data_IF_316893147143
#
_entry.id   IF_316893147143
#
_cell.length_a   1.000
_cell.length_b   1.000
_cell.length_c   1.000
_cell.angle_alpha   90.00
_cell.angle_beta   90.00
_cell.angle_gamma   90.00
#
_symmetry.space_group_name_H-M   'P 1'
#
loop_
_entity.id
_entity.type
_entity.pdbx_description
1 polymer ?
#
# COMPACT_ATOMS: atom_id res chain seq x y z
N UNK A 1 27.37 36.52 6.89
CA UNK A 1 26.63 35.64 6.14
C UNK A 1 26.62 34.14 5.43
N UNK A 2 26.19 33.51 6.30
CA UNK A 2 26.18 32.22 5.41
C UNK A 2 25.45 32.04 4.48
N UNK A 3 25.88 31.84 2.82
CA UNK A 3 24.96 31.64 1.97
C UNK A 3 23.68 30.10 2.00
N UNK A 4 23.05 30.20 2.49
CA UNK A 4 22.20 28.73 2.34
C UNK A 4 22.10 28.51 1.11
N UNK A 5 23.01 27.63 0.82
CA UNK A 5 22.82 26.50 -0.45
C UNK A 5 21.65 26.18 -0.79
N UNK A 6 20.46 26.65 -1.36
CA UNK A 6 18.91 25.88 -1.68
C UNK A 6 19.23 24.56 -2.96
N UNK A 7 19.12 23.76 -2.25
CA UNK A 7 19.93 22.61 -2.88
C UNK A 7 18.13 22.09 -3.41
N UNK A 8 17.83 22.01 -4.94
CA UNK A 8 16.73 21.55 -5.75
C UNK A 8 16.67 19.93 -5.54
N UNK A 9 15.77 19.56 -4.84
CA UNK A 9 15.89 17.72 -4.72
C UNK A 9 14.74 17.30 -5.75
N UNK A 10 15.11 16.38 -6.64
CA UNK A 10 14.13 15.89 -7.13
C UNK A 10 13.93 14.34 -6.67
N UNK A 11 12.80 13.77 -5.93
CA UNK A 11 12.72 12.57 -5.32
C UNK A 11 11.77 11.72 -5.86
N UNK A 12 12.31 10.45 -6.18
CA UNK A 12 11.25 9.69 -6.55
C UNK A 12 9.58 9.18 -5.47
N UNK A 13 9.45 8.16 -5.96
CA UNK A 13 7.84 7.79 -5.46
C UNK A 13 8.55 7.30 -4.02
N UNK A 14 9.27 6.79 -3.63
CA UNK A 14 9.97 6.36 -2.48
C UNK A 14 10.12 7.59 -1.21
N UNK A 15 9.95 9.00 -1.84
CA UNK A 15 9.94 10.04 -0.57
C UNK A 15 8.26 10.78 -0.49
N UNK A 16 7.76 10.29 -1.37
CA UNK A 16 6.32 11.00 -1.45
C UNK A 16 5.50 11.45 -0.58
N UNK A 17 4.87 11.10 0.25
CA UNK A 17 3.57 11.30 1.38
C UNK A 17 4.13 10.16 2.19
N UNK A 18 5.51 10.14 2.46
CA UNK A 18 6.38 9.26 3.90
C UNK A 18 6.46 10.01 4.55
N UNK A 19 5.85 10.62 5.42
CA UNK A 19 6.68 11.28 7.33
C UNK A 19 7.56 10.42 7.84
N UNK A 20 7.45 9.28 7.62
CA UNK A 20 9.18 8.64 8.39
C UNK A 20 9.93 8.90 8.06
N UNK A 21 10.28 9.32 6.43
CA UNK A 21 11.09 9.58 5.78
C UNK A 21 11.65 11.00 6.17
N UNK A 22 11.39 11.60 5.94
CA UNK A 22 11.53 13.40 6.04
C UNK A 22 11.33 13.06 7.58
N UNK A 23 10.71 12.61 8.51
CA UNK A 23 11.07 13.01 9.72
C UNK A 23 12.32 13.23 10.64
N UNK A 24 12.14 14.47 11.39
CA UNK A 24 13.57 14.90 12.15
C UNK A 24 14.55 15.61 10.90
N UNK A 25 14.32 15.67 9.60
CA UNK A 25 15.07 16.18 8.22
C UNK A 25 14.39 16.92 7.59
N UNK A 26 13.12 17.69 8.52
CA UNK A 26 12.07 18.67 7.48
C UNK A 26 12.83 19.48 6.63
N UNK A 27 13.47 20.05 7.86
CA UNK A 27 14.28 21.33 7.02
C UNK A 27 15.07 21.32 5.89
N UNK A 28 16.12 20.08 5.79
CA UNK A 28 16.57 20.03 4.52
C UNK A 28 15.62 19.23 3.36
N UNK A 29 14.36 18.88 3.93
CA UNK A 29 13.36 18.41 3.11
C UNK A 29 12.01 19.62 1.92
N UNK A 30 12.14 20.66 2.48
CA UNK A 30 11.13 21.63 2.30
C UNK A 30 11.50 22.23 1.07
N UNK A 31 10.41 22.11 -0.12
CA UNK A 31 10.74 22.84 -1.14
C UNK A 31 11.50 21.95 -2.32
N UNK A 32 11.68 20.11 -1.82
CA UNK A 32 11.91 19.22 -2.97
C UNK A 32 10.46 18.92 -3.46
N UNK A 33 10.67 18.67 -4.97
CA UNK A 33 9.98 17.83 -5.46
C UNK A 33 9.63 16.37 -5.60
N UNK A 34 8.62 15.41 -5.50
CA UNK A 34 8.17 14.23 -5.16
C UNK A 34 7.35 13.84 -6.45
N UNK A 35 7.08 12.30 -6.86
CA UNK A 35 5.85 11.92 -7.14
C UNK A 35 5.28 11.18 -6.63
N UNK A 36 4.75 10.94 -6.96
CA UNK A 36 3.82 9.41 -6.66
C UNK A 36 2.48 9.04 -7.55
N UNK A 37 2.36 7.61 -7.76
CA UNK A 37 1.38 7.18 -8.64
C UNK A 37 -0.10 7.56 -7.93
N UNK A 38 -1.05 7.74 -8.85
CA UNK A 38 -2.27 8.18 -8.52
C UNK A 38 -3.09 6.55 -8.12
N UNK A 39 -3.41 6.89 -6.88
CA UNK A 39 -4.09 5.64 -6.35
C UNK A 39 -5.16 6.48 -6.23
N UNK A 40 -6.58 5.01 -5.84
CA UNK A 40 -7.89 5.56 -5.59
C UNK A 40 -7.89 5.36 -3.61
N UNK A 41 -8.27 5.89 -3.31
CA UNK A 41 -8.45 5.86 -1.81
C UNK A 41 -9.66 4.30 -1.24
N UNK A 42 -9.44 3.69 -0.63
CA UNK A 42 -9.80 2.59 0.05
C UNK A 42 -10.79 2.17 1.10
N UNK A 43 -11.88 2.90 0.80
CA UNK A 43 -12.94 3.12 2.42
C UNK A 43 -13.12 1.25 2.61
N UNK A 44 -12.69 0.55 2.08
CA UNK A 44 -13.50 -0.95 2.17
C UNK A 44 -12.54 -1.52 3.31
N UNK A 45 -10.81 -1.22 2.84
CA UNK A 45 -9.92 -1.36 3.23
C UNK A 45 -10.14 -1.30 5.20
N UNK A 46 -10.19 0.72 4.97
CA UNK A 46 -10.33 1.10 6.41
C UNK A 46 -11.38 0.84 6.78
N UNK A 47 -12.49 0.25 6.67
CA UNK A 47 -13.57 -0.18 7.23
C UNK A 47 -13.07 -1.47 8.08
N UNK A 48 -12.06 -2.46 7.39
CA UNK A 48 -11.77 -4.05 7.61
C UNK A 48 -10.83 -3.68 8.75
N UNK A 49 -9.44 -2.92 8.41
CA UNK A 49 -8.47 -2.07 9.24
C UNK A 49 -9.04 -1.36 11.00
N UNK A 50 -9.75 -0.73 10.36
CA UNK A 50 -10.25 -0.15 11.96
C UNK A 50 -11.15 -0.97 12.83
N UNK A 51 -11.78 -1.99 12.40
CA UNK A 51 -12.18 -3.21 13.10
C UNK A 51 -11.28 -4.24 13.64
N UNK A 52 -10.14 -4.31 13.47
CA UNK A 52 -9.08 -5.15 14.00
C UNK A 52 -9.14 -4.90 15.39
N UNK A 53 -8.86 -5.81 16.00
CA UNK A 53 -8.39 -5.92 17.38
C UNK A 53 -7.32 -6.97 17.95
N UNK A 54 -6.41 -6.38 18.49
CA UNK A 54 -5.50 -7.20 19.12
C UNK A 54 -5.58 -8.68 20.09
N UNK A 55 -6.83 -8.86 20.89
CA UNK A 55 -7.16 -9.79 20.69
C UNK A 55 -7.68 -11.07 19.86
N UNK A 56 -8.27 -10.37 19.16
CA UNK A 56 -8.92 -11.25 18.03
C UNK A 56 -8.67 -11.59 16.75
N UNK A 57 -7.37 -10.84 16.24
CA UNK A 57 -6.99 -10.96 15.41
C UNK A 57 -5.52 -11.85 15.32
N UNK A 58 -5.91 -13.21 15.20
CA UNK A 58 -4.90 -14.46 15.64
C UNK A 58 -3.69 -14.70 14.12
N UNK A 59 -4.54 -14.14 13.32
CA UNK A 59 -3.69 -14.48 12.01
C UNK A 59 -2.57 -14.24 11.63
N UNK A 60 -2.66 -12.71 12.20
CA UNK A 60 -1.20 -11.70 11.70
C UNK A 60 -0.17 -11.95 13.02
N UNK A 61 0.63 -13.08 13.04
CA UNK A 61 1.38 -12.98 14.14
C UNK A 61 2.10 -11.52 14.49
N UNK A 62 2.74 -10.63 13.92
CA UNK A 62 3.39 -9.36 13.94
C UNK A 62 1.86 -8.10 14.45
N UNK A 63 0.46 -8.70 14.45
CA UNK A 63 -0.58 -7.66 15.16
C UNK A 63 -0.37 -6.83 16.00
N UNK A 64 -0.37 -8.02 17.22
CA UNK A 64 0.36 -7.48 18.24
C UNK A 64 1.19 -6.59 18.98
N UNK A 65 2.86 -6.99 18.38
CA UNK A 65 3.98 -6.13 18.29
C UNK A 65 3.38 -4.61 17.70
N UNK A 66 2.63 -4.96 16.52
CA UNK A 66 2.52 -3.48 15.97
C UNK A 66 1.14 -2.77 16.37
N UNK A 67 0.51 -3.08 17.38
CA UNK A 67 -0.78 -2.68 18.60
C UNK A 67 0.47 -1.60 19.47
N UNK A 68 1.34 -2.65 20.39
CA UNK A 68 2.31 -2.28 21.68
C UNK A 68 2.98 -0.97 21.03
N UNK A 69 3.76 -1.05 19.66
CA UNK A 69 4.15 0.11 19.27
C UNK A 69 3.23 1.28 18.27
N UNK A 70 2.15 1.06 18.44
CA UNK A 70 1.68 2.21 17.94
C UNK A 70 0.89 3.24 18.66
N UNK A 71 0.68 2.27 19.92
CA UNK A 71 0.00 2.43 20.98
C UNK A 71 0.64 3.13 22.66
N UNK A 72 2.04 3.23 22.07
CA UNK A 72 2.92 2.66 23.26
C UNK A 72 2.36 2.51 24.41
N UNK A 73 1.77 1.03 24.43
CA UNK A 73 1.62 0.56 25.72
C UNK A 73 1.72 -1.38 25.42
N UNK A 74 1.80 -2.08 26.33
CA UNK A 74 1.85 -3.67 26.31
C UNK A 74 1.10 -4.50 26.72
N UNK A 75 0.95 -5.64 25.91
CA UNK A 75 -0.22 -6.55 26.19
C UNK A 75 0.64 -7.79 26.40
N UNK A 76 1.69 -7.41 27.16
CA UNK A 76 2.63 -8.37 28.00
C UNK A 76 3.32 -9.76 27.45
N UNK A 77 3.12 -10.20 26.32
CA UNK A 77 2.95 -11.06 25.56
C UNK A 77 4.70 -11.53 24.51
N UNK A 78 5.28 -10.08 24.35
CA UNK A 78 5.99 -10.36 23.42
C UNK A 78 7.80 -10.17 24.04
N UNK A 79 9.04 -10.61 23.50
CA UNK A 79 9.83 -10.12 23.73
C UNK A 79 9.99 -8.93 23.60
N UNK A 80 9.65 -7.88 24.70
CA UNK A 80 10.07 -6.32 24.19
C UNK A 80 8.95 -5.37 24.71
N UNK A 81 7.71 -6.01 25.02
CA UNK A 81 6.53 -5.67 26.27
C UNK A 81 6.97 -4.85 27.17
N UNK A 82 8.12 -5.25 28.12
CA UNK A 82 8.50 -4.64 29.30
C UNK A 82 9.26 -2.73 28.88
N UNK A 83 9.30 -2.35 27.61
CA UNK A 83 9.73 -1.15 26.93
C UNK A 83 8.16 -0.43 27.67
N UNK A 84 6.77 -0.87 28.00
CA UNK A 84 5.65 0.46 27.71
C UNK A 84 5.19 -0.28 29.27
N UNK A 85 5.04 1.11 29.95
CA UNK A 85 4.53 0.88 31.33
C UNK A 85 3.17 1.26 31.30
N UNK A 86 2.32 1.36 30.30
CA UNK A 86 0.77 1.08 30.34
C UNK A 86 0.44 -0.08 29.82
N UNK A 87 -0.94 -0.62 29.86
CA UNK A 87 -1.27 -2.19 29.87
C UNK A 87 -2.33 -1.59 28.47
N UNK A 88 -2.01 -2.38 27.41
CA UNK A 88 -2.60 -1.75 26.15
C UNK A 88 -4.39 -2.45 26.48
N UNK A 89 -5.50 -1.99 26.20
CA UNK A 89 -6.80 -2.46 26.28
C UNK A 89 -7.73 -2.76 25.70
N UNK A 90 -7.35 -2.69 24.19
CA UNK A 90 -7.57 -2.95 22.35
C UNK A 90 -8.68 -2.39 22.42
N UNK A 91 -8.93 -0.96 23.27
CA UNK A 91 -10.39 0.58 23.09
C UNK A 91 -9.16 0.95 22.27
N UNK A 92 -8.23 1.08 22.22
CA UNK A 92 -7.22 2.42 20.90
C UNK A 92 -8.05 2.30 19.85
N UNK A 93 -7.99 3.39 19.07
CA UNK A 93 -8.56 3.22 18.33
C UNK A 93 -7.39 3.60 17.20
N UNK A 94 -7.36 2.26 15.83
CA UNK A 94 -6.61 2.51 14.98
C UNK A 94 -6.82 3.81 13.78
N UNK A 95 -8.31 4.71 14.04
CA UNK A 95 -8.42 5.60 12.76
C UNK A 95 -7.39 6.85 13.75
N UNK A 96 -7.31 6.75 14.70
CA UNK A 96 -6.56 7.73 15.07
C UNK A 96 -5.27 8.31 14.50
N UNK A 97 -5.31 9.07 13.69
CA UNK A 97 -3.75 10.05 13.22
C UNK A 97 -3.17 8.95 11.75
N UNK A 98 -4.50 7.70 11.83
CA UNK A 98 -4.56 6.84 10.71
C UNK A 98 -4.07 7.85 9.43
N UNK A 99 -3.37 7.49 8.02
CA UNK A 99 -3.42 7.71 6.93
C UNK A 99 -2.52 6.30 5.95
N UNK A 100 -3.94 5.95 5.33
CA UNK A 100 -3.68 4.87 4.20
C UNK A 100 -2.65 5.26 3.49
N UNK A 101 -1.55 3.95 3.27
CA UNK A 101 -0.30 4.01 2.21
C UNK A 101 -1.32 4.15 1.21
N UNK A 102 -0.23 5.08 0.49
CA UNK A 102 -0.78 5.39 -1.04
C UNK A 102 -0.96 4.03 -2.53
N UNK A 103 -0.10 3.00 -1.74
CA UNK A 103 0.06 1.70 -2.75
C UNK A 103 -0.80 0.36 -2.66
N UNK A 104 -1.98 0.48 -1.24
CA UNK A 104 -2.67 -0.22 -1.15
C UNK A 104 -3.38 -0.98 -2.29
N UNK A 105 -4.39 0.43 -3.24
CA UNK A 105 -4.84 0.12 -4.49
C UNK A 105 -3.98 -1.35 -5.04
N UNK A 106 -2.71 -0.95 -5.28
CA UNK A 106 -2.02 -2.03 -6.11
C UNK A 106 -1.62 -2.96 -5.76
N UNK A 107 -1.42 -3.24 -4.57
CA UNK A 107 -1.68 -4.52 -3.54
C UNK A 107 -2.68 -5.48 -3.74
N UNK A 108 -4.08 -4.28 -3.49
CA UNK A 108 -5.15 -5.29 -3.58
C UNK A 108 -5.70 -5.55 -5.70
N UNK A 109 -5.06 -5.08 -6.14
CA UNK A 109 -4.53 -4.87 -7.87
C UNK A 109 -4.36 -6.43 -7.86
N UNK A 110 -2.85 -6.17 -7.73
CA UNK A 110 -2.41 -7.37 -7.94
C UNK A 110 -3.09 -9.27 -7.33
N UNK A 111 -3.27 -8.85 -6.11
CA UNK A 111 -4.31 -9.96 -5.54
C UNK A 111 -5.50 -10.44 -6.64
N UNK A 112 -6.32 -9.32 -7.02
CA UNK A 112 -7.20 -9.59 -8.28
C UNK A 112 -6.78 -10.23 -9.71
N UNK A 113 -5.66 -9.65 -9.77
CA UNK A 113 -4.81 -10.22 -11.08
C UNK A 113 -4.64 -11.78 -10.57
N UNK A 114 -3.89 -11.83 -9.58
CA UNK A 114 -4.02 -13.43 -9.63
C UNK A 114 -5.24 -14.18 -8.99
N UNK A 115 -5.90 -13.89 -8.92
CA UNK A 115 -7.85 -14.61 -8.75
C UNK A 115 -8.04 -14.65 -9.81
N UNK A 116 -8.09 -13.95 -10.76
CA UNK A 116 -8.51 -13.49 -12.16
C UNK A 116 -7.90 -14.44 -12.97
N UNK A 117 -6.60 -14.41 -12.85
CA UNK A 117 -5.92 -15.51 -13.51
C UNK A 117 -6.02 -17.14 -13.25
N UNK A 118 -6.26 -17.15 -11.96
CA UNK A 118 -6.66 -18.55 -11.27
C UNK A 118 -8.08 -19.23 -11.82
N UNK A 119 -9.00 -18.40 -11.39
CA UNK A 119 -10.41 -18.02 -12.51
C UNK A 119 -10.56 -18.66 -13.61
N UNK A 120 -9.54 -17.86 -14.79
CA UNK A 120 -9.53 -18.15 -16.00
C UNK A 120 -8.92 -19.67 -16.11
N UNK A 121 -7.66 -19.87 -15.82
CA UNK A 121 -7.37 -21.16 -15.72
C UNK A 121 -8.20 -22.24 -15.70
N UNK A 122 -9.13 -21.84 -14.34
CA UNK A 122 -9.93 -23.06 -13.53
C UNK A 122 -10.87 -22.98 -14.58
N UNK A 123 -11.38 -22.31 -15.15
CA UNK A 123 -12.73 -22.07 -16.16
C UNK A 123 -11.93 -23.12 -17.31
N UNK A 124 -11.20 -23.18 -18.10
CA UNK A 124 -10.82 -23.72 -19.27
C UNK A 124 -10.13 -24.67 -18.77
N UNK A 125 -9.37 -25.32 -17.93
CA UNK A 125 -8.62 -26.58 -17.27
C UNK A 125 -9.82 -27.91 -16.64
N UNK A 126 -10.75 -26.98 -16.05
CA UNK A 126 -11.44 -28.18 -15.45
C UNK A 126 -13.01 -27.07 -15.50
N UNK A 127 -13.58 -27.31 -16.41
CA UNK A 127 -15.36 -26.93 -16.75
C UNK A 127 -15.89 -28.31 -16.60
N UNK A 128 -17.10 -26.96 -16.01
CA UNK A 128 -18.75 -27.58 -15.16
C UNK A 128 -17.98 -28.41 -13.56
N UNK A 129 -16.86 -27.79 -12.99
CA UNK A 129 -16.39 -28.77 -12.02
C UNK A 129 -16.18 -27.63 -11.00
N UNK A 130 -16.90 -27.91 -9.46
CA UNK A 130 -16.25 -27.10 -8.54
C UNK A 130 -15.67 -27.44 -7.90
N UNK A 131 -14.32 -26.46 -7.53
CA UNK A 131 -12.95 -26.59 -7.00
C UNK A 131 -11.79 -26.78 -7.83
N UNK A 132 -11.10 -27.04 -7.79
CA UNK A 132 -10.15 -27.45 -8.20
C UNK A 132 -9.81 -29.07 -8.85
N UNK A 133 -9.88 -29.32 -10.19
CA UNK A 133 -9.58 -30.98 -10.68
C UNK A 133 -8.26 -31.25 -10.77
N UNK A 134 -7.78 -32.41 -11.42
CA UNK A 134 -6.53 -32.80 -11.17
C UNK A 134 -5.97 -32.33 -12.54
N UNK A 135 -6.17 -31.47 -13.13
CA UNK A 135 -5.69 -30.63 -14.25
C UNK A 135 -4.76 -29.52 -13.62
N UNK A 136 -5.18 -29.06 -12.58
CA UNK A 136 -4.71 -28.11 -12.09
C UNK A 136 -3.62 -27.90 -10.88
N UNK A 137 -3.62 -29.60 -10.32
CA UNK A 137 -2.90 -30.21 -9.11
C UNK A 137 -1.80 -30.78 -10.08
N UNK A 138 -0.49 -30.27 -9.42
CA UNK A 138 -0.08 -29.16 -9.05
C UNK A 138 -0.36 -28.23 -10.37
N UNK A 139 -0.39 -26.93 -10.31
CA UNK A 139 -0.52 -25.61 -11.03
C UNK A 139 1.06 -25.68 -11.33
N UNK A 140 0.93 -25.96 -12.69
CA UNK A 140 2.13 -25.62 -13.72
C UNK A 140 2.54 -23.60 -14.01
N UNK A 141 2.90 -23.39 -13.48
CA UNK A 141 3.88 -21.89 -13.98
C UNK A 141 3.81 -21.32 -14.55
N UNK A 142 4.31 -22.04 -15.63
CA UNK A 142 4.36 -22.00 -16.79
C UNK A 142 2.96 -21.69 -17.87
N UNK A 143 2.36 -22.36 -17.55
CA UNK A 143 0.67 -22.01 -17.95
C UNK A 143 0.26 -20.96 -16.96
N UNK A 144 0.37 -21.12 -16.14
CA UNK A 144 -0.66 -19.96 -15.15
C UNK A 144 0.03 -18.42 -15.42
N UNK A 145 1.62 -18.43 -15.96
CA UNK A 145 1.99 -16.78 -16.61
C UNK A 145 1.26 -17.02 -17.79
N UNK A 146 0.71 -17.53 -18.63
CA UNK A 146 0.01 -16.83 -19.65
C UNK A 146 -1.02 -17.00 -19.51
N UNK A 147 -1.79 -16.94 -18.41
CA UNK A 147 -3.10 -16.57 -17.73
C UNK A 147 -3.21 -15.53 -17.40
N UNK A 148 -2.10 -15.04 -16.38
CA UNK A 148 -1.97 -13.88 -16.05
C UNK A 148 -1.61 -12.62 -16.79
N UNK A 149 -0.67 -12.89 -17.90
CA UNK A 149 -0.57 -11.70 -18.66
C UNK A 149 -1.56 -11.65 -19.64
N UNK A 150 -2.34 -12.87 -19.93
CA UNK A 150 -3.94 -12.14 -20.61
C UNK A 150 -5.04 -11.85 -19.76
N UNK A 151 -4.72 -11.54 -18.11
CA UNK A 151 -5.63 -11.22 -17.01
C UNK A 151 -6.03 -10.12 -17.57
N UNK A 152 -7.29 -9.59 -17.91
CA UNK A 152 -8.48 -8.46 -17.86
C UNK A 152 -9.49 -8.64 -16.97
N UNK A 153 -9.84 -7.56 -16.15
CA UNK A 153 -10.39 -7.14 -15.36
C UNK A 153 -11.31 -5.52 -15.54
N UNK A 154 -12.19 -5.61 -14.75
CA UNK A 154 -12.82 -4.36 -14.65
C UNK A 154 -12.20 -3.69 -13.78
N UNK A 155 -12.02 -2.47 -12.64
CA UNK A 155 -11.50 -2.02 -11.89
C UNK A 155 -12.02 -0.53 -11.74
N UNK A 156 -13.16 -0.56 -10.67
CA UNK A 156 -13.80 0.88 -11.04
C UNK A 156 -13.75 1.35 -12.08
N UNK A 157 -13.72 2.80 -12.41
CA UNK A 157 -13.46 3.28 -13.80
C UNK A 157 -12.56 2.50 -14.61
N UNK A 158 -11.36 2.25 -14.60
CA UNK A 158 -10.57 2.11 -15.57
C UNK A 158 -10.73 0.10 -15.80
N UNK A 159 -9.90 -0.47 -16.78
CA UNK A 159 -9.59 -1.44 -16.88
C UNK A 159 -8.05 -2.43 -16.60
N UNK A 160 -8.15 -3.21 -15.72
CA UNK A 160 -6.67 -3.73 -15.45
C UNK A 160 -6.29 -4.94 -16.39
N UNK A 161 -4.93 -4.74 -17.18
CA UNK A 161 -4.07 -5.44 -18.20
C UNK A 161 -3.00 -5.34 -18.23
N UNK A 162 -2.52 -6.35 -19.37
CA UNK A 162 -1.01 -5.85 -19.71
C UNK A 162 -0.32 -6.45 -20.75
N UNK A 163 0.42 -5.20 -20.79
CA UNK A 163 1.64 -5.61 -22.01
C UNK A 163 1.91 -6.61 -22.33
N UNK A 164 2.91 -6.66 -23.51
CA UNK A 164 3.81 -7.87 -23.34
C UNK A 164 5.01 -8.04 -23.05
N UNK A 165 5.35 -7.12 -22.22
CA UNK A 165 6.34 -7.49 -21.17
C UNK A 165 6.12 -7.50 -19.76
N UNK A 166 4.96 -7.47 -19.28
CA UNK A 166 3.98 -7.83 -18.43
C UNK A 166 3.37 -6.24 -17.37
N UNK A 167 3.58 -5.15 -17.88
CA UNK A 167 3.66 -4.15 -17.61
C UNK A 167 2.46 -3.57 -17.58
N UNK A 168 1.81 -3.26 -16.60
CA UNK A 168 -0.30 -2.42 -16.29
C UNK A 168 -0.01 -1.19 -17.38
N UNK A 169 -1.09 -0.73 -18.07
CA UNK A 169 -1.25 0.11 -18.61
C UNK A 169 -0.32 1.66 -18.33
N UNK A 170 -0.23 2.68 -18.87
CA UNK A 170 0.38 3.71 -18.17
C UNK A 170 -0.35 4.64 -17.20
N UNK A 171 0.01 5.14 -16.37
CA UNK A 171 -0.50 5.58 -15.17
C UNK A 171 -0.40 7.28 -14.68
N UNK A 172 -1.56 8.06 -14.31
CA UNK A 172 -1.18 9.24 -13.61
C UNK A 172 -0.65 9.22 -12.55
N UNK A 173 0.33 10.02 -12.84
CA UNK A 173 1.85 11.09 -11.92
C UNK A 173 0.99 11.74 -11.43
N UNK A 174 1.72 11.98 -10.13
CA UNK A 174 1.13 13.08 -9.19
C UNK A 174 2.14 14.17 -8.85
N UNK A 175 2.78 14.89 -9.46
CA UNK A 175 3.60 15.91 -8.88
C UNK A 175 3.44 16.75 -7.66
N UNK A 176 4.08 16.48 -6.79
CA UNK A 176 4.14 17.55 -5.44
C UNK A 176 5.30 17.80 -5.09
N UNK A 177 5.18 18.60 -4.01
CA UNK A 177 6.36 19.48 -2.98
C UNK A 177 6.19 19.32 -2.26
N UNK A 178 7.17 19.29 -1.54
CA UNK A 178 6.89 19.10 0.33
C UNK A 178 7.00 20.66 0.61
N UNK A 179 6.27 20.79 1.66
CA UNK A 179 6.04 21.81 1.75
C UNK A 179 6.04 21.83 3.33
N UNK A 180 6.10 23.15 4.17
CA UNK A 180 5.87 23.27 5.80
C UNK A 180 4.93 23.68 6.09
N UNK A 181 4.34 22.57 7.04
CA UNK A 181 2.49 23.03 7.33
C UNK A 181 2.90 22.84 8.98
N UNK A 182 1.32 23.63 9.55
CA UNK A 182 1.36 23.42 10.95
C UNK A 182 1.10 21.85 11.38
N UNK A 183 2.13 20.62 12.23
CA UNK A 183 1.91 19.82 12.71
C UNK A 183 3.25 18.60 11.23
N UNK A 184 4.14 19.69 10.58
CA UNK A 184 5.13 18.92 9.93
C UNK A 184 5.06 18.93 8.45
N UNK A 185 6.30 18.25 7.97
CA UNK A 185 6.06 18.06 6.49
C UNK A 185 5.15 17.54 5.52
N UNK A 186 4.45 18.45 4.75
CA UNK A 186 3.22 17.36 3.67
C UNK A 186 4.14 17.68 2.50
N UNK A 187 3.35 16.43 1.37
CA UNK A 187 3.30 16.53 0.06
C UNK A 187 1.92 17.30 -0.81
N UNK A 188 2.27 18.03 -1.08
CA UNK A 188 0.99 19.31 -1.69
C UNK A 188 1.40 19.02 -3.17
N UNK A 189 0.80 18.87 -3.92
CA UNK A 189 0.20 18.03 -5.03
C UNK A 189 0.42 19.85 -6.23
N UNK A 190 1.45 20.00 -7.00
CA UNK A 190 1.52 20.77 -7.80
C UNK A 190 0.59 20.10 -9.50
N UNK A 191 -0.74 20.94 -9.18
CA UNK A 191 -1.62 20.36 -10.40
C UNK A 191 -1.08 20.68 -12.22
N UNK A 192 0.02 22.02 -12.19
CA UNK A 192 -0.05 22.25 -13.79
C UNK A 192 1.34 20.71 -13.81
N UNK A 193 1.79 20.08 -13.31
CA UNK A 193 2.84 18.95 -13.52
C UNK A 193 2.08 17.56 -13.71
N UNK A 194 0.81 17.72 -13.60
CA UNK A 194 0.42 16.46 -13.51
C UNK A 194 0.34 15.37 -15.48
N UNK A 195 0.81 14.45 -15.08
CA UNK A 195 0.56 13.55 -16.69
C UNK A 195 0.60 12.57 -16.43
N UNK A 196 0.05 11.43 -17.61
CA UNK A 196 0.66 10.48 -17.72
C UNK A 196 2.00 9.55 -18.09
N UNK A 197 2.22 8.68 -17.05
CA UNK A 197 3.42 8.15 -17.52
C UNK A 197 2.95 6.59 -18.30
#
# INVERSE_FOLDING_TARGET
MPLEAHLYQFLSDGWSDRQDVVKNQEKASVGSLSIRFHAKYDDDFDRYYFGLDPFTNLRNPWFKEFWEVRFNCSLGISPGSAQYNRTCTGKEKLQEGHKQDTKVEFVKKSIYTMAHGLHNMHRDLCPNTSGVCPAMVPVNGSVFLQYLMNATFAWSNETVFFHENGDPPGRRVIYGKLESHPGGLCFVSVPSLHGLV
#
